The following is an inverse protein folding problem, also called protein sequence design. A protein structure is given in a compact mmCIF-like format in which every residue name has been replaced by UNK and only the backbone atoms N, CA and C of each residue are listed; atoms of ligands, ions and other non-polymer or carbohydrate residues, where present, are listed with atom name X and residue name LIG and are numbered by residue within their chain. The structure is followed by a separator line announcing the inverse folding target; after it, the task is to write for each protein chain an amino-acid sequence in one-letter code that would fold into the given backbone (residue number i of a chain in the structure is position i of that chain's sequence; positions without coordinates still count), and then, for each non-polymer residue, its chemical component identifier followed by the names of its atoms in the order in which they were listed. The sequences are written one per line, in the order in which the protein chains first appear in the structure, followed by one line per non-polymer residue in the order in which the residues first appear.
data_IF_356057450150
#
_entry.id   IF_356057450150
#
_cell.length_a   1.000
_cell.length_b   1.000
_cell.length_c   1.000
_cell.angle_alpha   90.00
_cell.angle_beta   90.00
_cell.angle_gamma   90.00
#
_symmetry.space_group_name_H-M   'P 1'
#
loop_
_entity.id
_entity.type
_entity.pdbx_description
1 polymer ?
#
# COMPACT_ATOMS: atom_id res chain seq x y z
N UNK A 1 -4.67 1.62 24.09
CA UNK A 1 -4.29 0.65 22.18
C UNK A 1 -5.14 1.15 21.58
N UNK A 2 -4.65 2.35 20.61
CA UNK A 2 -5.46 2.58 19.85
C UNK A 2 -5.89 1.45 18.55
N UNK A 3 -7.26 1.80 18.10
CA UNK A 3 -7.42 0.13 16.93
C UNK A 3 -6.93 0.76 15.32
N UNK A 4 -6.88 -0.38 14.56
CA UNK A 4 -6.53 -0.57 13.33
C UNK A 4 -7.01 0.64 12.68
N UNK A 5 -8.42 1.10 13.35
CA UNK A 5 -9.18 1.83 12.56
C UNK A 5 -9.01 3.19 12.97
N UNK A 6 -8.53 3.23 13.87
CA UNK A 6 -8.04 5.16 14.72
C UNK A 6 -6.82 5.29 13.80
N UNK A 7 -5.62 4.55 13.82
CA UNK A 7 -4.86 4.43 12.50
C UNK A 7 -4.52 4.61 11.69
N UNK A 8 -5.59 4.09 11.00
CA UNK A 8 -5.93 4.74 9.41
C UNK A 8 -6.79 5.82 9.53
N UNK A 9 -7.66 6.03 10.50
CA UNK A 9 -8.31 7.58 10.52
C UNK A 9 -7.21 8.85 10.51
N UNK A 10 -6.08 8.67 11.45
CA UNK A 10 -5.50 9.30 11.58
C UNK A 10 -5.00 9.57 10.67
N UNK A 11 -4.09 8.64 9.80
CA UNK A 11 -3.27 8.98 8.67
C UNK A 11 -4.06 9.62 7.49
N UNK A 12 -5.35 9.19 7.36
CA UNK A 12 -6.76 9.65 6.17
C UNK A 12 -6.70 11.23 6.83
N UNK A 13 -6.30 11.48 7.73
CA UNK A 13 -6.75 13.36 8.29
C UNK A 13 -5.07 14.18 8.27
N UNK A 14 -4.29 12.89 8.24
CA UNK A 14 -3.21 13.67 8.53
C UNK A 14 -2.81 13.69 6.66
N UNK A 15 -3.03 13.33 5.88
CA UNK A 15 -2.76 13.02 4.55
C UNK A 15 -3.53 14.53 4.19
N UNK A 16 -4.82 14.99 4.72
CA UNK A 16 -5.39 16.23 3.95
C UNK A 16 -5.03 17.11 4.15
N UNK A 17 -4.76 17.34 5.72
CA UNK A 17 -4.13 18.24 6.44
C UNK A 17 -2.64 18.65 6.16
N UNK A 18 -1.87 17.70 5.31
CA UNK A 18 -0.39 18.35 5.23
C UNK A 18 -0.53 18.20 3.24
N UNK A 19 -1.89 18.24 2.60
CA UNK A 19 -2.18 18.21 1.34
C UNK A 19 -1.54 19.82 0.82
N UNK A 20 -0.65 20.02 -0.06
CA UNK A 20 0.35 20.75 -0.33
C UNK A 20 1.20 21.25 -0.27
N UNK A 21 2.06 20.65 1.41
CA UNK A 21 3.08 20.93 1.81
C UNK A 21 4.17 19.65 1.32
N UNK A 22 5.29 19.55 1.67
CA UNK A 22 6.49 19.03 1.00
C UNK A 22 6.33 18.13 2.22
N UNK A 23 5.70 16.79 2.65
CA UNK A 23 6.00 16.11 3.66
C UNK A 23 6.34 14.60 2.98
N UNK A 24 6.61 13.75 3.68
CA UNK A 24 6.92 12.23 3.11
C UNK A 24 6.27 11.41 4.54
N UNK A 25 5.14 10.64 4.47
CA UNK A 25 5.36 9.79 5.16
C UNK A 25 5.56 8.07 4.96
N UNK A 26 6.54 7.89 6.05
CA UNK A 26 7.20 6.69 5.95
C UNK A 26 6.06 5.41 6.48
N UNK A 27 5.92 4.65 5.79
CA UNK A 27 5.23 3.32 6.13
C UNK A 27 6.19 2.61 7.00
N UNK A 28 5.90 2.05 8.42
CA UNK A 28 6.62 0.74 8.91
C UNK A 28 6.76 -0.25 8.35
N UNK A 29 7.41 -0.37 6.61
CA UNK A 29 8.07 -1.10 5.81
C UNK A 29 9.27 -1.13 6.07
N UNK A 30 9.38 -2.48 6.48
CA UNK A 30 11.04 -3.57 6.61
C UNK A 30 11.53 -3.25 4.96
N UNK A 31 13.06 -3.37 4.59
CA UNK A 31 13.81 -3.48 3.91
C UNK A 31 13.09 -4.38 2.85
N UNK A 32 12.86 -5.41 3.41
CA UNK A 32 12.01 -6.67 2.54
C UNK A 32 10.79 -6.28 1.97
N UNK A 33 9.80 -5.82 2.76
CA UNK A 33 8.92 -5.08 2.34
C UNK A 33 9.16 -4.77 1.33
N UNK A 34 10.18 -3.38 1.25
CA UNK A 34 10.44 -2.73 0.35
C UNK A 34 10.90 -3.30 -1.16
N UNK A 35 11.39 -4.47 -0.72
CA UNK A 35 12.16 -5.18 -2.19
C UNK A 35 10.84 -6.09 -2.72
N UNK A 36 10.05 -6.42 -1.87
CA UNK A 36 8.78 -7.07 -2.57
C UNK A 36 7.78 -6.09 -3.42
N UNK A 37 7.48 -5.14 -3.14
CA UNK A 37 6.96 -3.89 -3.14
C UNK A 37 7.26 -3.28 -4.74
N UNK A 38 8.73 -2.98 -4.82
CA UNK A 38 9.23 -2.82 -6.12
C UNK A 38 9.82 -4.67 -6.73
N UNK A 39 9.75 -5.62 -6.59
CA UNK A 39 9.95 -6.50 -7.71
C UNK A 39 8.19 -6.52 -8.12
N UNK A 40 7.56 -5.98 -8.13
CA UNK A 40 5.82 -6.49 -8.67
C UNK A 40 5.68 -5.06 -8.97
N UNK A 41 6.61 -4.32 -9.02
CA UNK A 41 5.69 -2.61 -9.23
C UNK A 41 5.28 -2.47 -10.81
N UNK A 42 6.11 -3.18 -12.01
CA UNK A 42 5.19 -3.31 -13.01
C UNK A 42 4.15 -3.90 -13.30
N UNK A 43 4.09 -5.17 -12.52
CA UNK A 43 2.83 -6.31 -12.60
C UNK A 43 1.62 -5.52 -12.01
N UNK A 44 1.70 -4.51 -11.03
CA UNK A 44 0.62 -4.36 -10.44
C UNK A 44 0.36 -2.95 -11.23
N UNK A 45 1.11 -1.93 -12.04
CA UNK A 45 0.45 -1.12 -12.57
C UNK A 45 -0.17 -1.37 -13.90
N UNK A 46 0.32 -3.17 -14.32
CA UNK A 46 -0.23 -3.01 -15.91
C UNK A 46 -1.77 -3.79 -14.87
N UNK A 47 -2.05 -4.38 -13.77
CA UNK A 47 -3.00 -5.23 -13.36
C UNK A 47 -3.71 -3.68 -13.48
N UNK A 48 -3.52 -2.57 -12.77
CA UNK A 48 -4.49 -1.37 -12.42
C UNK A 48 -4.85 -0.84 -13.52
N UNK A 49 -4.33 -0.49 -14.93
CA UNK A 49 -4.62 -0.32 -16.44
C UNK A 49 -5.67 -1.43 -16.73
N UNK A 50 -5.57 -2.67 -16.08
CA UNK A 50 -6.74 -3.70 -16.50
C UNK A 50 -7.75 -3.73 -15.71
N UNK A 51 -7.88 -2.77 -14.85
CA UNK A 51 -9.08 -2.24 -13.81
C UNK A 51 -8.86 -2.97 -12.68
N UNK A 52 -7.99 -3.78 -12.23
CA UNK A 52 -7.51 -5.06 -10.81
C UNK A 52 -6.52 -3.72 -10.20
N UNK A 53 -7.56 -3.56 -9.01
CA UNK A 53 -6.83 -2.72 -8.05
C UNK A 53 -6.31 -4.03 -6.85
N UNK A 54 -5.14 -3.74 -6.79
CA UNK A 54 -4.43 -4.09 -5.74
C UNK A 54 -3.86 -3.02 -4.55
N UNK A 55 -3.40 -3.43 -3.18
CA UNK A 55 -3.18 -3.22 -2.29
C UNK A 55 -2.15 -3.58 -1.14
N UNK A 56 -0.71 -3.15 -1.37
CA UNK A 56 -0.04 -3.64 -0.43
C UNK A 56 -0.43 -3.46 1.41
N UNK A 57 -0.34 -4.20 1.95
CA UNK A 57 -0.20 -4.73 3.15
C UNK A 57 0.42 -5.50 3.68
N UNK A 58 1.30 -5.50 5.08
CA UNK A 58 1.75 -6.59 5.64
C UNK A 58 2.78 -7.15 4.97
N UNK A 59 3.70 -6.57 3.96
CA UNK A 59 4.63 -7.11 2.98
C UNK A 59 3.98 -7.89 1.91
N UNK A 60 2.81 -7.63 1.89
CA UNK A 60 2.18 -8.68 0.45
C UNK A 60 1.29 -8.06 -0.32
N UNK A 61 1.32 -8.09 -1.67
CA UNK A 61 0.23 -7.42 -2.58
C UNK A 61 -0.87 -8.44 -2.34
N UNK A 62 -1.81 -7.53 -2.19
CA UNK A 62 -3.40 -8.47 -1.80
C UNK A 62 -4.33 -7.84 -2.67
N UNK A 63 -5.24 -8.56 -3.39
CA UNK A 63 -6.70 -8.19 -4.28
C UNK A 63 -7.44 -7.67 -3.67
N UNK A 64 -8.93 -7.62 -4.44
CA UNK A 64 -10.00 -6.81 -4.29
C UNK A 64 -10.54 -7.60 -2.62
N UNK A 65 -10.50 -8.74 -3.08
CA UNK A 65 -10.47 -9.84 -1.78
C UNK A 65 -10.11 -9.80 -0.10
N UNK A 66 -8.76 -9.15 -0.21
CA UNK A 66 -7.60 -9.42 0.47
C UNK A 66 -6.52 -10.33 0.57
N UNK A 67 -7.26 -10.97 -0.35
CA UNK A 67 -6.06 -12.48 -0.62
C UNK A 67 -4.73 -11.99 -1.17
N UNK A 68 -3.79 -12.80 -0.95
CA UNK A 68 -2.32 -12.32 -0.97
C UNK A 68 -2.41 -12.53 -3.30
N UNK A 69 -2.24 -11.51 -3.67
CA UNK A 69 -2.19 -11.53 -5.33
C UNK A 69 -0.52 -12.56 -5.88
N UNK A 70 -1.15 -13.60 -6.38
CA UNK A 70 0.34 -13.98 -7.10
C UNK A 70 -0.04 -13.40 -8.28
N UNK A 71 1.38 -12.95 -8.40
CA UNK A 71 2.11 -12.56 -9.89
C UNK A 71 2.68 -13.49 -10.28
N UNK A 72 2.10 -14.35 -11.58
CA UNK A 72 3.13 -14.87 -12.71
C UNK A 72 4.46 -14.55 -13.54
N UNK A 73 5.19 -14.56 -12.83
CA UNK A 73 6.76 -14.42 -12.98
C UNK A 73 7.16 -14.43 -14.64
#
# INVERSE_FOLDING_TARGET
MLSYRDKTSIMIKARDVLRGKDYYMVDDLTREDLKEKKKWKSHVAEAYEKGEKCRFFAGKWRGKDGQAKKFDG
#
